data_IF_191772296905
#
_entry.id   IF_191772296905
#
_cell.length_a   1.000
_cell.length_b   1.000
_cell.length_c   1.000
_cell.angle_alpha   90.00
_cell.angle_beta   90.00
_cell.angle_gamma   90.00
#
_symmetry.space_group_name_H-M   'P 1'
#
loop_
_entity.id
_entity.type
_entity.pdbx_description
1 polymer ?
#
# COMPACT_ATOMS: atom_id res chain seq x y z
N UNK A 1 -17.30 -0.55 15.47
CA UNK A 1 -15.84 -1.11 15.23
C UNK A 1 -15.89 -1.29 13.88
N UNK A 2 -15.39 -0.82 12.80
CA UNK A 2 -15.38 -0.71 11.53
C UNK A 2 -14.57 -1.62 10.84
N UNK A 3 -14.61 -3.04 10.78
CA UNK A 3 -14.02 -3.93 10.15
C UNK A 3 -14.38 -3.92 8.70
N UNK A 4 -12.82 -3.22 8.40
CA UNK A 4 -12.55 -2.87 6.92
C UNK A 4 -12.00 -4.21 6.52
N UNK A 5 -12.98 -5.29 6.37
CA UNK A 5 -13.18 -6.80 5.72
C UNK A 5 -12.50 -5.93 4.60
N UNK A 6 -11.22 -6.37 4.09
CA UNK A 6 -10.18 -6.33 2.90
C UNK A 6 -11.73 -7.59 1.80
N UNK A 7 -12.73 -7.09 1.22
CA UNK A 7 -12.88 -7.60 0.31
C UNK A 7 -12.35 -6.36 -1.04
N UNK A 8 -11.69 -7.31 -1.42
CA UNK A 8 -11.13 -6.42 -3.08
C UNK A 8 -12.42 -5.85 -3.84
N UNK A 9 -12.88 -4.79 -3.30
CA UNK A 9 -14.06 -4.29 -4.53
C UNK A 9 -13.40 -4.15 -5.99
N UNK A 10 -14.57 -5.14 -6.50
CA UNK A 10 -14.90 -5.05 -7.56
C UNK A 10 -13.93 -4.34 -9.30
N UNK A 11 -13.81 -3.29 -8.43
CA UNK A 11 -12.60 -2.16 -8.96
C UNK A 11 -11.54 -2.58 -9.62
N UNK A 12 -11.01 -3.68 -8.63
CA UNK A 12 -9.51 -3.88 -9.35
C UNK A 12 -9.92 -5.26 -10.10
N UNK A 13 -10.75 -6.10 -10.41
CA UNK A 13 -11.06 -6.95 -11.05
C UNK A 13 -11.01 -7.11 -11.98
N UNK A 14 -10.85 -6.07 -12.71
CA UNK A 14 -10.85 -5.37 -14.76
C UNK A 14 -9.73 -4.84 -14.56
N UNK A 15 -8.65 -5.04 -14.91
CA UNK A 15 -7.33 -4.31 -15.38
C UNK A 15 -7.92 -3.54 -16.47
N UNK A 16 -8.89 -3.81 -17.20
CA UNK A 16 -8.56 -2.67 -18.14
C UNK A 16 -9.31 -1.11 -17.98
N UNK A 17 -9.74 -0.89 -17.00
CA UNK A 17 -10.35 0.39 -15.95
C UNK A 17 -8.65 1.45 -15.42
N UNK A 18 -7.85 0.80 -15.42
CA UNK A 18 -6.68 1.05 -14.97
C UNK A 18 -5.85 2.15 -16.10
N UNK A 19 -5.45 3.26 -15.91
CA UNK A 19 -4.48 3.77 -16.70
C UNK A 19 -3.41 3.01 -17.42
N UNK A 20 -2.88 2.89 -18.80
CA UNK A 20 -2.41 2.06 -18.76
C UNK A 20 -0.70 2.28 -18.20
N UNK A 21 -0.18 2.68 -17.64
CA UNK A 21 0.65 3.36 -17.01
C UNK A 21 0.69 2.61 -15.81
N UNK A 22 -0.58 1.70 -14.82
CA UNK A 22 -0.65 1.09 -13.81
C UNK A 22 -0.76 -0.74 -14.14
N UNK A 23 -0.41 -0.95 -16.21
CA UNK A 23 -0.79 -2.00 -15.89
C UNK A 23 0.07 -2.96 -15.59
N UNK A 24 0.17 -4.07 -15.01
CA UNK A 24 1.14 -5.19 -14.49
C UNK A 24 0.64 -6.38 -15.30
N UNK A 25 1.80 -6.51 -16.03
CA UNK A 25 1.12 -7.24 -16.93
C UNK A 25 2.71 -8.86 -17.02
N UNK A 26 2.20 -10.14 -17.24
CA UNK A 26 3.45 -10.83 -17.74
C UNK A 26 3.13 -12.62 -17.34
N UNK A 27 2.97 -13.65 -17.53
CA UNK A 27 2.50 -14.92 -16.88
C UNK A 27 4.21 -15.62 -16.29
N UNK A 28 3.66 -15.69 -15.23
CA UNK A 28 4.84 -16.59 -14.25
C UNK A 28 5.58 -15.28 -13.15
N UNK A 29 6.40 -15.72 -12.52
CA UNK A 29 6.65 -14.99 -11.76
C UNK A 29 7.66 -13.41 -12.02
N UNK A 30 8.48 -14.06 -12.72
CA UNK A 30 9.69 -13.00 -13.70
C UNK A 30 9.37 -11.90 -14.69
N UNK A 31 8.78 -12.56 -15.32
CA UNK A 31 7.49 -11.72 -15.89
C UNK A 31 6.42 -10.37 -15.34
N UNK A 32 6.13 -11.07 -14.39
CA UNK A 32 4.85 -10.03 -13.74
C UNK A 32 6.23 -9.03 -12.51
N UNK A 33 7.41 -9.72 -12.15
CA UNK A 33 7.98 -8.86 -11.34
C UNK A 33 8.87 -7.86 -11.99
N UNK A 34 9.00 -7.98 -13.32
CA UNK A 34 9.70 -6.94 -14.31
C UNK A 34 8.66 -5.89 -14.68
N UNK A 35 7.67 -6.60 -14.77
CA UNK A 35 6.71 -5.51 -15.20
C UNK A 35 6.17 -4.56 -13.56
N UNK A 36 6.10 -4.81 -12.63
CA UNK A 36 5.76 -4.37 -11.27
C UNK A 36 6.89 -3.53 -10.77
N UNK A 37 8.19 -4.15 -11.29
CA UNK A 37 9.21 -3.04 -11.18
C UNK A 37 9.00 -1.72 -11.78
N UNK A 38 9.01 -2.59 -13.22
CA UNK A 38 8.77 -0.97 -13.76
C UNK A 38 7.77 0.25 -13.21
N UNK A 39 6.95 -0.49 -13.16
CA UNK A 39 5.32 0.38 -12.50
C UNK A 39 5.64 1.32 -11.38
N UNK A 40 6.21 0.28 -10.26
CA UNK A 40 6.35 0.99 -9.31
C UNK A 40 7.59 1.69 -9.25
N UNK A 41 8.65 2.01 -10.11
CA UNK A 41 9.18 2.59 -10.28
C UNK A 41 9.16 4.22 -10.96
N UNK A 42 7.85 3.88 -11.77
CA UNK A 42 7.12 5.29 -12.07
C UNK A 42 6.06 6.13 -11.19
N UNK A 43 5.65 5.36 -9.89
CA UNK A 43 4.93 5.43 -9.18
C UNK A 43 6.04 6.25 -8.13
N UNK A 44 6.84 5.77 -7.55
CA UNK A 44 7.77 6.34 -6.97
C UNK A 44 8.15 7.65 -7.38
N UNK A 45 8.15 7.82 -8.57
CA UNK A 45 8.71 8.73 -8.92
C UNK A 45 7.70 9.93 -8.86
N UNK A 46 6.36 9.98 -9.14
CA UNK A 46 5.22 10.45 -9.07
C UNK A 46 5.14 11.19 -8.00
N UNK A 47 5.11 10.07 -6.75
CA UNK A 47 5.22 10.49 -5.34
C UNK A 47 6.15 11.68 -4.88
N UNK A 48 7.17 10.74 -5.77
CA UNK A 48 8.33 12.15 -5.42
C UNK A 48 8.17 13.63 -5.53
N UNK A 49 7.48 13.88 -6.56
CA UNK A 49 6.98 15.14 -7.44
C UNK A 49 5.79 15.80 -6.56
N UNK A 50 5.04 15.31 -5.60
CA UNK A 50 3.56 15.16 -5.29
C UNK A 50 3.77 15.95 -4.25
N UNK A 51 4.96 16.43 -3.32
CA UNK A 51 5.17 17.42 -2.79
C UNK A 51 5.51 18.77 -3.04
N UNK A 52 5.67 18.71 -4.42
CA UNK A 52 5.86 20.16 -5.19
C UNK A 52 4.54 20.50 -5.21
N UNK A 53 3.66 19.48 -6.34
CA UNK A 53 2.37 19.67 -6.95
C UNK A 53 1.23 19.71 -5.58
N UNK A 54 1.05 18.84 -4.80
CA UNK A 54 0.30 19.18 -3.13
C UNK A 54 -0.13 20.98 -2.95
N UNK A 55 0.81 21.51 -2.94
CA UNK A 55 0.69 23.07 -2.72
C UNK A 55 0.07 23.99 -3.22
N UNK A 56 -0.25 23.84 -5.09
CA UNK A 56 -0.57 24.36 -5.49
C UNK A 56 -2.06 24.08 -5.89
N UNK A 57 -2.45 23.02 -5.60
CA UNK A 57 -3.79 22.65 -5.22
C UNK A 57 -4.34 23.39 -3.94
N UNK A 58 -6.03 24.04 -4.18
CA UNK A 58 -6.64 24.54 -2.90
C UNK A 58 -7.25 23.27 -2.27
N UNK A 59 -7.72 22.22 -3.02
CA UNK A 59 -8.01 21.12 -2.56
C UNK A 59 -7.76 20.06 -3.40
N UNK A 60 -6.42 19.43 -2.53
CA UNK A 60 -5.84 18.26 -3.37
C UNK A 60 -6.90 16.81 -3.91
N UNK A 61 -6.99 17.08 -5.01
CA UNK A 61 -7.50 15.73 -5.72
C UNK A 61 -6.96 14.27 -6.37
N UNK A 62 -6.65 13.43 -5.11
CA UNK A 62 -5.84 12.21 -5.38
C UNK A 62 -6.23 11.47 -6.74
N UNK A 63 -8.00 11.02 -7.35
CA UNK A 63 -8.16 10.38 -8.26
C UNK A 63 -7.58 11.35 -9.26
N UNK A 64 -7.30 12.37 -9.65
CA UNK A 64 -7.17 13.68 -10.96
C UNK A 64 -5.60 13.21 -10.68
N UNK A 65 -5.12 13.55 -9.80
CA UNK A 65 -3.31 13.43 -9.63
C UNK A 65 -2.74 12.27 -10.25
N UNK A 66 -3.34 11.09 -9.99
CA UNK A 66 -2.80 9.17 -10.13
C UNK A 66 -3.89 9.03 -11.05
N UNK A 67 -4.42 9.68 -12.20
CA UNK A 67 -5.00 9.18 -13.07
C UNK A 67 -5.57 8.12 -12.96
N UNK A 68 -6.35 8.16 -11.77
CA UNK A 68 -7.35 6.75 -10.79
C UNK A 68 -8.63 7.10 -11.01
N UNK A 69 -9.77 6.65 -10.94
CA UNK A 69 -11.57 6.98 -10.65
C UNK A 69 -11.13 6.96 -8.77
N UNK A 70 -12.52 7.47 -8.62
CA UNK A 70 -12.20 7.66 -7.58
C UNK A 70 -12.20 6.34 -6.27
N UNK A 71 -12.64 5.23 -6.79
CA UNK A 71 -12.80 3.72 -6.07
C UNK A 71 -11.26 3.34 -6.42
N UNK A 72 -10.84 3.55 -7.17
CA UNK A 72 -9.07 3.35 -7.40
C UNK A 72 -8.34 4.03 -6.32
N UNK A 73 -8.54 5.14 -6.14
CA UNK A 73 -7.71 6.09 -5.42
C UNK A 73 -8.04 5.52 -3.89
N UNK A 74 -9.12 5.37 -3.54
CA UNK A 74 -9.83 5.02 -2.28
C UNK A 74 -9.09 4.00 -1.71
N UNK A 75 -8.92 2.90 -2.67
CA UNK A 75 -7.98 1.31 -2.40
C UNK A 75 -6.49 1.54 -2.22
N UNK A 76 -6.34 2.53 -3.36
CA UNK A 76 -4.57 2.08 -3.79
C UNK A 76 -3.61 3.39 -3.00
N UNK A 77 -4.77 4.51 -2.52
CA UNK A 77 -3.71 5.88 -2.05
C UNK A 77 -4.34 5.92 -0.97
N UNK A 78 -3.75 6.36 0.40
CA UNK A 78 -4.03 7.03 1.50
C UNK A 78 -3.24 8.11 1.57
N UNK A 79 -3.79 9.38 2.19
CA UNK A 79 -3.53 10.64 2.26
C UNK A 79 -4.00 10.99 3.78
N UNK A 80 -3.43 11.64 4.13
CA UNK A 80 -2.95 11.56 5.83
C UNK A 80 -2.56 12.91 6.01
N UNK A 81 -3.33 14.15 6.00
CA UNK A 81 -3.17 15.25 6.85
C UNK A 81 -2.84 15.48 8.24
N UNK A 82 -1.67 15.85 8.87
CA UNK A 82 -1.21 15.86 10.21
C UNK A 82 -1.04 17.50 10.43
N UNK A 83 -0.69 17.81 11.60
CA UNK A 83 -0.56 19.41 11.92
C UNK A 83 0.49 19.80 11.37
N UNK A 84 1.55 19.19 10.39
CA UNK A 84 2.06 20.26 9.77
C UNK A 84 3.21 19.53 9.15
N UNK A 85 2.62 17.82 8.58
CA UNK A 85 2.81 16.98 7.81
C UNK A 85 2.29 16.64 6.43
N UNK A 86 2.05 15.88 5.74
CA UNK A 86 1.78 15.14 4.75
C UNK A 86 2.01 13.93 5.02
N UNK A 87 1.13 12.63 5.37
CA UNK A 87 1.55 11.23 5.02
C UNK A 87 1.16 11.04 3.65
N UNK A 88 1.52 10.26 2.60
CA UNK A 88 0.91 9.69 1.67
C UNK A 88 1.71 8.07 1.71
N UNK A 89 0.20 7.01 1.51
CA UNK A 89 0.85 5.57 1.21
C UNK A 89 -0.10 5.19 -0.12
N UNK A 90 0.96 4.60 -1.03
CA UNK A 90 0.62 4.08 -2.07
C UNK A 90 0.70 2.16 -2.05
N UNK A 91 -0.78 1.50 -2.31
CA UNK A 91 -0.75 0.27 -1.86
C UNK A 91 -0.45 -0.46 -3.49
N UNK A 92 0.99 -0.29 -3.82
CA UNK A 92 1.51 -0.91 -5.05
C UNK A 92 1.09 -2.23 -5.06
N UNK A 93 1.61 -3.30 -4.19
CA UNK A 93 0.97 -4.78 -3.94
C UNK A 93 -0.24 -4.71 -4.59
N UNK A 94 -1.46 -4.12 -4.43
CA UNK A 94 -2.71 -4.18 -4.75
C UNK A 94 -2.94 -4.65 -6.56
N UNK A 95 -1.72 -3.65 -7.31
CA UNK A 95 -1.60 -3.64 -8.66
C UNK A 95 -1.80 -4.75 -9.09
N UNK A 96 -0.84 -5.60 -8.44
CA UNK A 96 -0.22 -6.94 -8.69
C UNK A 96 -1.46 -8.41 -9.58
N UNK A 97 -1.07 -8.73 -10.61
CA UNK A 97 -2.34 -9.85 -10.97
C UNK A 97 -2.08 -10.94 -9.71
N UNK A 98 -0.75 -11.52 -9.04
CA UNK A 98 -0.78 -12.66 -7.93
C UNK A 98 -1.45 -12.24 -6.65
N UNK A 99 -1.60 -10.88 -6.42
CA UNK A 99 -2.42 -10.02 -5.35
C UNK A 99 -3.50 -10.46 -5.26
N UNK A 100 -4.18 -10.19 -6.46
CA UNK A 100 -5.85 -9.59 -6.73
C UNK A 100 -6.33 -11.36 -6.63
N UNK A 101 -5.21 -12.37 -7.54
CA UNK A 101 -5.73 -13.64 -7.42
C UNK A 101 -5.53 -14.65 -6.22
N UNK A 102 -4.48 -14.31 -5.58
CA UNK A 102 -4.34 -14.64 -4.26
C UNK A 102 -5.71 -14.04 -2.95
N UNK A 103 -5.80 -12.96 -3.10
CA UNK A 103 -7.50 -12.35 -2.73
C UNK A 103 -8.65 -12.46 -3.05
N UNK A 104 -8.37 -12.63 -3.89
CA UNK A 104 -9.99 -13.41 -4.78
C UNK A 104 -9.91 -14.80 -4.08
N UNK A 105 -9.10 -15.66 -4.22
CA UNK A 105 -9.37 -17.09 -3.44
C UNK A 105 -9.41 -16.89 -2.05
N UNK A 106 -8.49 -15.98 -1.02
CA UNK A 106 -8.85 -16.02 0.06
C UNK A 106 -10.19 -15.25 0.69
N UNK A 107 -10.76 -14.94 -0.34
CA UNK A 107 -12.15 -13.87 0.14
C UNK A 107 -13.03 -14.75 -0.37
N UNK A 108 -13.32 -15.45 -1.66
CA UNK A 108 -14.35 -16.35 -1.86
C UNK A 108 -14.19 -17.60 -1.85
N UNK A 109 -13.12 -18.25 -1.25
CA UNK A 109 -13.18 -19.53 -0.78
C UNK A 109 -12.49 -19.60 0.21
N UNK A 110 -11.51 -19.26 0.61
CA UNK A 110 -10.61 -19.95 2.03
C UNK A 110 -11.04 -19.27 3.20
N UNK A 111 -10.92 -18.07 2.97
CA UNK A 111 -11.98 -17.43 4.62
C UNK A 111 -13.44 -18.09 4.81
N UNK A 112 -14.05 -17.87 4.31
CA UNK A 112 -15.70 -18.58 4.75
C UNK A 112 -15.54 -20.14 4.92
N UNK A 113 -14.53 -21.15 4.23
CA UNK A 113 -14.42 -22.46 5.00
C UNK A 113 -14.10 -23.01 5.69
N UNK A 114 -12.96 -21.27 6.22
CA UNK A 114 -12.02 -21.50 7.32
C UNK A 114 -12.68 -21.00 8.45
N UNK A 115 -14.04 -19.96 8.32
CA UNK A 115 -14.75 -19.35 9.47
C UNK A 115 -16.23 -20.78 9.50
N UNK A 116 -16.15 -21.35 8.55
CA UNK A 116 -17.26 -22.45 8.70
C UNK A 116 -16.77 -23.28 9.42
N UNK A 117 -15.47 -23.98 9.04
CA UNK A 117 -14.37 -25.14 9.96
C UNK A 117 -14.69 -24.75 11.27
N UNK A 118 -14.46 -23.70 11.59
CA UNK A 118 -14.52 -23.29 13.18
C UNK A 118 -15.36 -23.64 13.75
N UNK A 119 -16.67 -23.57 13.24
CA UNK A 119 -17.91 -23.63 14.08
C UNK A 119 -18.19 -25.56 13.33
N UNK A 120 -17.50 -25.75 12.26
CA UNK A 120 -17.98 -27.44 11.88
C UNK A 120 -16.64 -28.18 11.76
N UNK A 121 -16.36 -28.31 13.05
CA UNK A 121 -14.91 -29.42 12.87
C UNK A 121 -13.95 -30.66 12.00
N UNK A 122 -15.55 -31.17 11.53
CA UNK A 122 -15.72 -32.28 10.66
C UNK A 122 -15.36 -31.94 9.13
N UNK A 123 -15.23 -30.64 9.01
CA UNK A 123 -14.79 -29.77 7.55
C UNK A 123 -13.33 -29.82 7.44
N UNK A 124 -12.95 -29.97 8.58
CA UNK A 124 -11.12 -29.68 8.46
C UNK A 124 -10.75 -30.44 7.79
N UNK A 125 -10.77 -31.80 7.23
CA UNK A 125 -9.97 -32.10 6.40
C UNK A 125 -10.00 -31.38 5.29
N UNK A 126 -11.51 -31.26 4.17
CA UNK A 126 -11.65 -30.18 3.10
C UNK A 126 -10.63 -28.76 3.00
N UNK A 127 -10.60 -27.93 4.06
CA UNK A 127 -10.08 -26.81 4.89
C UNK A 127 -8.42 -27.49 4.64
N UNK A 128 -7.49 -28.13 5.57
CA UNK A 128 -6.51 -28.56 5.41
C UNK A 128 -5.70 -29.05 4.69
N UNK A 129 -6.68 -29.97 3.41
CA UNK A 129 -5.74 -31.31 2.72
C UNK A 129 -6.39 -30.54 1.37
N UNK A 130 -7.60 -29.53 0.96
CA UNK A 130 -8.02 -29.53 -0.33
C UNK A 130 -7.89 -27.54 -0.53
N UNK A 131 -7.93 -26.68 0.43
CA UNK A 131 -8.21 -25.28 0.32
C UNK A 131 -6.33 -24.91 0.61
N UNK A 132 -6.02 -25.51 1.36
CA UNK A 132 -4.84 -24.63 2.87
C UNK A 132 -3.73 -24.70 1.84
N UNK A 133 -3.31 -25.86 1.06
CA UNK A 133 -2.30 -26.23 -0.12
C UNK A 133 -2.41 -24.72 -1.32
N UNK A 134 -3.46 -25.31 -2.20
CA UNK A 134 -4.18 -24.02 -3.17
C UNK A 134 -4.03 -22.84 -2.60
N UNK A 135 -4.00 -22.18 -1.50
CA UNK A 135 -3.81 -20.87 -0.64
C UNK A 135 -2.34 -20.82 -0.57
N UNK A 136 -1.83 -21.76 -0.10
CA UNK A 136 -0.37 -21.56 0.38
C UNK A 136 0.34 -21.26 -1.13
N UNK A 137 0.60 -22.44 -1.72
CA UNK A 137 1.25 -21.92 -3.68
C UNK A 137 0.36 -20.33 -3.80
N UNK A 138 -0.51 -19.97 -4.18
CA UNK A 138 -0.62 -18.23 -4.18
C UNK A 138 -0.41 -17.18 -3.71
N UNK A 139 0.16 -17.84 -2.27
CA UNK A 139 0.80 -16.80 -1.38
C UNK A 139 1.78 -16.90 -1.92
N UNK A 140 2.77 -17.94 -2.07
CA UNK A 140 4.05 -18.19 -2.17
C UNK A 140 4.59 -17.55 -3.40
N UNK A 141 3.83 -17.45 -4.44
CA UNK A 141 3.82 -17.29 -6.18
C UNK A 141 3.96 -15.25 -5.94
N UNK A 142 2.93 -14.75 -5.17
CA UNK A 142 2.46 -13.47 -4.26
C UNK A 142 3.56 -13.34 -4.08
N UNK A 143 4.66 -13.50 -2.95
CA UNK A 143 5.52 -13.13 -2.41
C UNK A 143 6.94 -13.72 -3.28
N UNK A 144 6.90 -14.73 -4.16
CA UNK A 144 8.29 -15.22 -5.07
C UNK A 144 8.14 -13.26 -5.82
N UNK A 145 7.08 -12.89 -6.50
CA UNK A 145 6.34 -11.69 -7.12
C UNK A 145 7.26 -10.73 -6.88
N UNK A 146 7.07 -10.45 -5.66
CA UNK A 146 7.07 -9.55 -4.84
C UNK A 146 8.52 -9.13 -4.44
N UNK A 147 9.48 -10.53 -3.99
CA UNK A 147 10.84 -10.35 -3.50
C UNK A 147 11.52 -10.33 -5.01
N UNK A 148 10.91 -10.79 -6.09
CA UNK A 148 12.23 -10.40 -7.33
C UNK A 148 11.84 -9.08 -7.74
N UNK A 149 10.64 -8.99 -8.22
CA UNK A 149 10.48 -7.07 -7.98
C UNK A 149 11.22 -6.07 -6.88
N UNK A 150 11.55 -6.64 -6.01
CA UNK A 150 12.09 -5.46 -4.79
C UNK A 150 13.66 -6.17 -5.23
N UNK A 151 14.20 -7.21 -5.77
CA UNK A 151 15.72 -7.54 -6.61
C UNK A 151 15.97 -6.34 -7.20
N UNK A 152 14.89 -6.38 -8.55
CA UNK A 152 15.04 -5.70 -9.28
C UNK A 152 15.45 -4.03 -9.24
N UNK A 153 14.36 -3.45 -7.82
CA UNK A 153 14.26 -2.47 -7.31
C UNK A 153 15.54 -1.57 -6.55
N UNK A 154 16.40 -2.91 -6.14
CA UNK A 154 17.33 -2.90 -5.23
C UNK A 154 18.26 -1.28 -5.03
N UNK A 155 18.41 -0.80 -6.34
CA UNK A 155 19.32 0.24 -6.95
C UNK A 155 18.27 1.03 -7.37
N UNK A 156 17.29 1.52 -7.12
CA UNK A 156 15.98 2.18 -7.69
C UNK A 156 16.40 3.55 -6.44
N UNK A 157 16.87 4.90 -6.98
CA UNK A 157 16.77 5.34 -5.51
C UNK A 157 15.01 5.86 -5.39
N UNK A 158 14.59 5.74 -6.49
CA UNK A 158 13.01 6.33 -6.09
C UNK A 158 12.14 5.80 -4.96
N UNK A 159 12.21 4.49 -5.37
CA UNK A 159 12.08 3.38 -4.66
C UNK A 159 12.41 3.51 -3.15
N UNK A 160 13.54 3.57 -3.37
CA UNK A 160 14.37 3.37 -1.74
C UNK A 160 14.12 4.18 -1.02
N UNK A 161 13.67 6.09 -1.43
CA UNK A 161 13.54 7.03 -0.52
C UNK A 161 12.10 6.80 -0.43
N UNK A 162 10.82 6.00 -0.83
CA UNK A 162 9.97 5.76 -1.16
C UNK A 162 9.54 4.97 -0.29
N UNK A 163 10.15 3.48 0.11
CA UNK A 163 9.17 2.33 0.63
C UNK A 163 9.06 2.38 1.65
N UNK A 164 7.76 2.24 1.78
CA UNK A 164 6.95 1.75 2.63
C UNK A 164 6.61 0.18 3.72
N UNK A 165 7.90 0.11 3.64
CA UNK A 165 7.58 -1.75 4.26
C UNK A 165 7.94 -1.08 5.95
N UNK A 166 8.41 -0.64 6.12
CA UNK A 166 7.92 0.02 7.49
C UNK A 166 6.96 -0.12 8.37
N UNK A 167 6.18 1.21 7.40
CA UNK A 167 4.73 1.86 8.12
C UNK A 167 4.11 1.04 8.05
N UNK A 168 3.88 -0.42 6.62
CA UNK A 168 2.87 -1.37 6.79
C UNK A 168 3.42 -2.56 7.55
N UNK A 169 4.78 -2.70 8.38
CA UNK A 169 4.79 -3.79 9.14
C UNK A 169 4.47 -3.39 10.54
N UNK A 170 4.64 -1.92 10.73
CA UNK A 170 4.02 -1.59 11.96
C UNK A 170 2.04 -1.62 12.00
N UNK A 171 1.88 -1.19 10.86
CA UNK A 171 0.11 -1.88 10.47
C UNK A 171 -0.10 -3.12 11.26
N UNK A 172 0.59 -3.49 10.95
CA UNK A 172 -0.10 -4.95 10.17
C UNK A 172 0.62 -5.45 12.05
N UNK A 173 1.37 -4.98 12.57
CA UNK A 173 2.13 -6.03 13.75
C UNK A 173 1.11 -6.47 14.85
N UNK A 174 -0.39 -5.48 14.91
CA UNK A 174 -1.25 -6.26 16.01
C UNK A 174 -1.71 -7.06 15.92
N UNK A 175 -2.44 -7.55 14.25
CA UNK A 175 -3.08 -8.45 13.98
C UNK A 175 -1.90 -10.29 13.86
N UNK A 176 -0.78 -9.47 13.28
CA UNK A 176 0.24 -10.13 13.26
C UNK A 176 0.86 -10.97 14.58
N UNK A 177 0.32 -10.49 15.69
CA UNK A 177 0.92 -10.97 17.27
C UNK A 177 0.52 -12.29 17.74
N UNK A 178 -0.91 -12.13 16.88
CA UNK A 178 -1.89 -13.12 17.49
C UNK A 178 -1.11 -14.94 17.10
N UNK A 179 -1.15 -15.78 17.61
CA UNK A 179 -0.62 -16.97 17.56
C UNK A 179 -1.49 -17.65 16.38
N UNK A 180 -0.50 -18.16 15.26
CA UNK A 180 -1.63 -19.08 14.31
C UNK A 180 -2.40 -19.89 14.69
N UNK A 181 -3.76 -20.31 13.98
CA UNK A 181 -4.79 -21.42 14.60
C UNK A 181 -3.61 -22.88 13.94
N UNK A 182 -3.75 -23.72 15.07
CA UNK A 182 -3.75 -25.07 14.64
C UNK A 182 -4.14 -25.38 13.22
N UNK A 183 -3.07 -26.23 13.40
CA UNK A 183 -3.59 -26.97 11.52
C UNK A 183 -3.10 -25.87 10.09
N UNK A 184 -2.96 -24.40 10.79
CA UNK A 184 -2.58 -23.78 9.88
C UNK A 184 -1.39 -23.58 8.88
N UNK A 185 -0.83 -23.78 8.11
CA UNK A 185 0.65 -23.65 7.09
C UNK A 185 1.34 -22.68 8.13
N UNK A 186 2.34 -22.94 8.42
CA UNK A 186 3.09 -21.80 8.49
C UNK A 186 3.68 -20.14 7.58
N UNK A 187 3.43 -21.16 5.75
CA UNK A 187 3.60 -20.25 5.12
C UNK A 187 2.61 -18.98 4.91
N UNK A 188 1.41 -19.54 5.41
CA UNK A 188 0.17 -18.51 5.56
C UNK A 188 0.78 -17.37 6.37
N UNK A 189 1.34 -17.87 7.38
CA UNK A 189 1.63 -16.64 8.60
C UNK A 189 3.21 -16.63 8.62
N UNK A 190 3.91 -16.50 7.95
CA UNK A 190 5.82 -16.23 8.11
C UNK A 190 5.84 -15.08 9.32
N UNK A 191 6.77 -14.71 9.64
CA UNK A 191 7.26 -14.21 10.47
C UNK A 191 7.19 -12.46 9.80
N UNK A 192 6.94 -11.22 10.36
CA UNK A 192 6.03 -10.23 9.83
C UNK A 192 7.18 -9.81 9.32
N UNK A 193 8.31 -9.67 9.50
CA UNK A 193 9.84 -9.32 9.41
C UNK A 193 10.36 -9.71 8.00
N UNK A 194 9.46 -10.76 7.40
CA UNK A 194 9.82 -11.99 6.44
C UNK A 194 8.77 -11.23 5.24
N UNK A 195 7.60 -10.65 5.50
CA UNK A 195 6.42 -10.17 4.54
C UNK A 195 7.15 -9.16 3.60
N UNK A 196 7.60 -9.78 2.54
CA UNK A 196 7.85 -8.05 1.93
C UNK A 196 6.79 -7.20 0.91
N UNK A 197 6.96 -6.07 0.46
CA UNK A 197 5.50 -5.26 0.10
C UNK A 197 6.30 -4.51 -0.82
N UNK A 198 5.67 -4.08 -1.73
CA UNK A 198 6.01 -2.53 -3.05
C UNK A 198 5.54 -1.34 -2.44
N UNK A 199 4.52 -1.48 -1.35
CA UNK A 199 4.04 -0.15 -0.77
C UNK A 199 4.92 0.87 -0.71
N UNK A 200 4.71 1.79 -1.12
CA UNK A 200 5.04 3.43 -1.20
C UNK A 200 4.68 4.21 -0.19
N UNK A 201 5.91 5.17 0.47
CA UNK A 201 5.31 5.85 1.56
C UNK A 201 6.30 7.59 1.04
N UNK A 202 5.47 8.76 1.29
CA UNK A 202 5.86 9.76 1.63
C UNK A 202 5.38 10.89 2.41
N UNK A 203 5.86 11.22 3.00
CA UNK A 203 6.06 12.70 4.22
C UNK A 203 6.80 13.62 3.06
N UNK A 204 5.99 14.64 3.84
CA UNK A 204 6.17 16.19 3.77
C UNK A 204 5.73 17.13 4.41
N UNK A 205 6.32 18.50 3.92
CA UNK A 205 5.81 19.30 5.44
C UNK A 205 4.32 19.72 4.28
N UNK A 206 3.18 20.45 5.26
CA UNK A 206 2.07 20.33 4.90
C UNK A 206 2.43 22.30 4.49
N UNK A 207 1.94 22.39 3.02
CA UNK A 207 1.88 23.82 2.89
C UNK A 207 1.50 24.29 3.73
N UNK A 208 2.36 25.73 3.58
CA UNK A 208 2.04 26.90 4.80
C UNK A 208 0.81 28.24 4.67
N UNK A 209 0.26 27.82 3.63
CA UNK A 209 -1.08 28.55 3.59
C UNK A 209 -2.32 27.25 3.95
N UNK A 210 -2.24 26.25 4.43
CA UNK A 210 -3.00 25.53 5.06
C UNK A 210 -2.77 25.47 6.51
N UNK A 211 -1.38 25.82 6.87
CA UNK A 211 -1.08 25.95 8.16
C UNK A 211 -1.05 27.29 9.06
N UNK A 212 -2.59 27.54 9.76
CA UNK A 212 -2.53 29.05 10.28
C UNK A 212 -1.60 29.53 10.95
N UNK A 213 -1.68 28.55 11.90
CA UNK A 213 -0.40 28.85 12.97
C UNK A 213 0.43 29.00 13.07
N UNK A 214 1.24 28.50 11.73
CA UNK A 214 2.38 28.67 11.15
C UNK A 214 2.54 30.02 10.39
N UNK A 215 1.69 30.51 9.74
CA UNK A 215 1.61 32.11 9.52
C UNK A 215 1.17 32.86 9.96
N UNK A 216 1.08 32.34 11.20
CA UNK A 216 0.70 34.15 12.62
C UNK A 216 2.27 33.50 12.85
N UNK A 217 3.10 32.50 13.43
CA UNK A 217 4.34 32.57 13.78
C UNK A 217 5.71 32.93 12.39
N UNK A 218 5.03 32.36 11.45
CA UNK A 218 6.18 33.30 10.79
C UNK A 218 5.82 34.98 9.87
N UNK A 219 4.92 35.60 10.34
CA UNK A 219 4.13 36.97 10.34
C UNK A 219 5.08 37.55 11.50
N UNK A 220 4.92 37.00 13.10
CA UNK A 220 5.80 37.48 14.08
C UNK A 220 6.69 37.49 13.78
N UNK A 221 7.62 36.56 13.48
CA UNK A 221 8.81 36.52 13.43
C UNK A 221 9.37 37.64 12.18
N UNK A 222 8.86 37.98 11.40
CA UNK A 222 9.04 38.41 10.03
C UNK A 222 8.53 40.44 10.72
N UNK A 223 8.04 40.77 11.37
CA UNK A 223 7.93 41.97 12.22
C UNK A 223 8.67 41.90 12.76
N UNK A 224 9.34 40.95 14.25
CA UNK A 224 10.05 41.16 14.70
C UNK A 224 11.75 41.55 14.28
N UNK A 225 11.99 40.69 12.89
CA UNK A 225 13.30 41.12 12.11
C UNK A 225 12.78 42.55 11.55
N UNK A 226 11.77 42.88 11.11
CA UNK A 226 11.57 43.94 10.64
C UNK A 226 11.83 45.47 12.24
N UNK A 227 11.47 45.42 13.17
CA UNK A 227 11.78 45.95 13.92
C UNK A 227 12.99 46.08 14.69
N UNK A 228 13.86 44.89 14.86
CA UNK A 228 15.01 45.00 14.84
C UNK A 228 16.08 45.80 13.82
N UNK A 229 15.81 45.48 12.78
CA UNK A 229 16.32 46.25 11.97
C UNK A 229 15.98 47.87 11.52
N UNK A 230 14.73 48.39 12.33
CA UNK A 230 14.39 50.05 12.40
C UNK A 230 15.45 50.57 13.67
N UNK A 231 15.84 49.62 14.25
CA UNK A 231 16.88 49.86 15.81
C UNK A 231 17.41 50.20 15.34
N UNK A 232 18.56 49.81 14.65
CA UNK A 232 19.94 49.60 13.95
C UNK A 232 20.04 51.14 12.99
#
# INVERSE_FOLDING_TARGET
>A
MDGVLFAPEDSFARPERLAPMYHISGKGVEAEATSAAYVVGQVAERLRRLAAAYGEWEHFDAPAYFDLSCEQATALVKIVERVSTVHVVFFCDQLLPSFRDAALFWSGRFSPAFLQMRQEPVLAEQVYCELQPVMVERWQQLLAVIRTARTILAEDVGFLATNGAHDERERWQRWWAAPAHPGLDEALMPPLAQVPTLTLTLDFALPAHRQPGRLRRLRANRDRRRRARKRR
#
